data_IF_124534015191
#
_entry.id   IF_124534015191
#
_cell.length_a   1.000
_cell.length_b   1.000
_cell.length_c   1.000
_cell.angle_alpha   90.00
_cell.angle_beta   90.00
_cell.angle_gamma   90.00
#
_symmetry.space_group_name_H-M   'P 1'
#
loop_
_entity.id
_entity.type
_entity.pdbx_description
1 polymer ?
#
# COMPACT_ATOMS: atom_id res chain seq x y z
N UNK A 1 -14.22 12.02 20.34
CA UNK A 1 -13.62 12.83 21.48
C UNK A 1 -12.24 13.23 21.02
N UNK A 2 -11.23 14.00 22.08
CA UNK A 2 -10.32 14.52 21.54
C UNK A 2 -9.11 13.95 23.07
N UNK A 3 -8.09 13.75 22.38
CA UNK A 3 -7.16 13.44 23.73
C UNK A 3 -6.20 14.58 23.03
N UNK A 4 -5.73 15.30 24.09
CA UNK A 4 -4.46 16.74 24.16
C UNK A 4 -3.56 16.58 24.48
N UNK A 5 -2.10 16.83 23.74
CA UNK A 5 -0.78 16.75 24.20
C UNK A 5 -0.34 17.60 24.32
N UNK A 6 1.45 18.22 24.78
CA UNK A 6 1.80 18.73 24.78
C UNK A 6 3.39 18.43 24.85
N UNK A 7 3.90 19.20 23.81
CA UNK A 7 5.66 18.91 23.53
C UNK A 7 6.14 20.20 23.45
N UNK A 8 7.48 20.28 24.09
CA UNK A 8 8.72 21.22 23.69
C UNK A 8 9.81 21.37 22.50
N UNK A 9 9.54 22.53 22.02
CA UNK A 9 10.89 22.45 21.05
C UNK A 9 11.98 23.74 21.77
N UNK A 10 12.74 22.99 22.26
CA UNK A 10 13.94 23.76 22.35
C UNK A 10 15.21 24.00 21.85
N UNK A 11 15.41 25.30 21.19
CA UNK A 11 17.14 25.40 20.60
C UNK A 11 18.03 25.14 21.14
N UNK A 12 18.57 23.94 20.56
CA UNK A 12 19.86 23.16 21.01
C UNK A 12 21.24 23.86 20.00
N UNK A 13 21.52 24.49 19.32
CA UNK A 13 21.96 24.85 18.35
C UNK A 13 22.42 26.14 18.22
N UNK A 14 21.89 26.67 19.34
CA UNK A 14 22.17 28.87 19.19
C UNK A 14 22.03 29.19 17.88
N UNK A 15 20.60 28.99 16.98
CA UNK A 15 20.44 29.01 15.94
C UNK A 15 19.64 30.62 16.15
N UNK A 16 19.38 31.55 15.65
CA UNK A 16 18.48 32.27 15.56
C UNK A 16 17.06 32.25 16.56
N UNK A 17 16.13 33.24 17.53
CA UNK A 17 15.01 32.16 17.69
C UNK A 17 14.21 32.42 16.91
N UNK A 18 13.90 32.95 15.93
CA UNK A 18 13.51 33.04 14.32
C UNK A 18 13.73 31.71 13.38
N UNK A 19 14.51 31.02 13.76
CA UNK A 19 14.93 29.71 13.04
C UNK A 19 13.50 28.42 12.74
N UNK A 20 12.71 28.03 12.00
CA UNK A 20 11.88 27.06 11.93
C UNK A 20 12.87 25.68 12.33
N UNK A 21 12.69 24.93 13.16
CA UNK A 21 12.64 23.78 13.35
C UNK A 21 12.02 22.31 12.63
N UNK A 22 12.55 21.87 11.79
CA UNK A 22 12.00 20.49 11.26
C UNK A 22 11.69 19.85 12.03
N UNK A 23 10.56 18.79 12.32
CA UNK A 23 9.90 17.69 13.58
C UNK A 23 9.42 17.02 12.49
N UNK A 24 9.89 15.56 12.76
CA UNK A 24 8.94 14.66 12.13
C UNK A 24 7.72 14.21 12.60
N UNK A 25 6.80 14.20 12.40
CA UNK A 25 5.71 13.69 13.33
C UNK A 25 4.87 12.47 12.44
N UNK A 26 4.40 11.30 13.29
CA UNK A 26 3.29 10.47 12.80
C UNK A 26 2.45 9.54 14.19
N UNK A 27 0.94 10.06 13.31
CA UNK A 27 0.39 9.31 14.39
C UNK A 27 -0.12 8.07 14.02
N UNK A 28 -0.24 6.57 15.11
CA UNK A 28 -0.79 5.57 14.26
C UNK A 28 -2.00 5.52 15.15
N UNK A 29 -3.20 4.66 14.30
CA UNK A 29 -4.43 4.25 15.08
C UNK A 29 -5.85 5.61 15.04
N UNK A 30 -4.97 6.35 13.89
CA UNK A 30 -5.77 7.95 14.48
C UNK A 30 -6.09 8.30 12.27
N UNK A 31 -6.89 8.47 12.37
CA UNK A 31 -7.51 9.45 11.52
C UNK A 31 -7.33 10.61 11.04
N UNK A 32 -7.31 11.98 11.81
CA UNK A 32 -6.79 12.71 12.05
C UNK A 32 -6.69 13.13 13.17
N UNK A 33 -5.23 14.48 13.24
CA UNK A 33 -4.71 15.26 14.35
C UNK A 33 -4.17 16.45 13.97
N UNK A 34 -4.20 17.56 14.81
CA UNK A 34 -3.78 18.84 14.57
C UNK A 34 -2.49 19.06 15.70
N UNK A 35 -1.35 19.34 14.74
CA UNK A 35 -0.30 19.95 15.53
C UNK A 35 -0.23 21.64 15.09
N UNK A 36 -0.47 22.46 16.73
CA UNK A 36 -1.17 23.44 16.56
C UNK A 36 -2.74 23.85 15.74
N UNK A 37 -2.29 24.33 14.73
CA UNK A 37 -3.90 24.98 14.66
C UNK A 37 -3.38 23.92 12.53
N UNK A 38 -2.53 23.46 12.37
CA UNK A 38 -2.04 22.63 11.16
C UNK A 38 -2.96 20.81 11.44
N UNK A 39 -4.03 20.97 10.28
CA UNK A 39 -4.52 19.50 10.31
C UNK A 39 -3.43 18.73 9.46
N UNK A 40 -3.62 17.54 9.96
CA UNK A 40 -2.85 16.66 9.82
C UNK A 40 -3.48 14.86 9.46
N UNK A 41 -3.22 13.91 8.65
CA UNK A 41 -3.72 12.72 8.70
C UNK A 41 -3.07 11.60 9.24
N UNK A 42 -3.63 11.02 10.06
CA UNK A 42 -3.38 9.70 10.99
C UNK A 42 -2.64 8.87 9.78
N UNK A 43 -2.01 7.94 10.58
CA UNK A 43 -2.46 6.32 10.01
C UNK A 43 -3.32 5.66 10.91
N UNK A 44 -4.44 5.18 9.76
CA UNK A 44 -5.52 4.45 11.00
C UNK A 44 -5.32 3.23 10.71
N UNK A 45 -4.39 2.43 10.17
CA UNK A 45 -4.08 0.63 10.46
C UNK A 45 -2.99 0.76 11.16
N UNK A 46 -2.16 1.93 10.95
CA UNK A 46 -0.84 1.76 11.79
C UNK A 46 0.30 0.68 11.01
N UNK A 47 0.38 1.05 9.97
CA UNK A 47 1.48 0.36 8.91
C UNK A 47 2.58 1.14 8.92
N UNK A 48 2.77 2.00 9.62
CA UNK A 48 3.80 3.32 9.62
C UNK A 48 4.11 3.71 9.05
N UNK A 49 3.41 4.00 7.69
CA UNK A 49 3.68 4.86 6.56
C UNK A 49 3.48 6.11 6.42
N UNK A 50 2.87 6.71 7.41
CA UNK A 50 2.19 7.85 7.07
C UNK A 50 3.36 9.03 8.06
N UNK A 51 4.19 9.58 7.08
CA UNK A 51 5.04 10.68 8.41
C UNK A 51 4.91 12.18 7.97
N UNK A 52 4.85 13.32 8.88
CA UNK A 52 4.88 14.60 8.23
C UNK A 52 5.91 15.25 8.67
N UNK A 53 6.74 16.27 8.14
CA UNK A 53 7.69 17.05 7.81
C UNK A 53 6.63 18.44 8.30
N UNK A 54 6.95 18.96 9.64
CA UNK A 54 6.76 20.33 9.86
C UNK A 54 7.76 21.07 10.38
N UNK A 55 8.10 22.31 10.27
CA UNK A 55 8.64 23.46 10.68
C UNK A 55 8.31 24.13 11.26
N UNK A 56 8.66 24.14 12.77
CA UNK A 56 8.18 24.93 13.56
C UNK A 56 9.33 25.71 14.67
N UNK A 57 8.64 27.05 14.49
CA UNK A 57 9.36 27.68 16.23
C UNK A 57 9.89 27.12 17.33
N UNK A 58 10.99 27.47 18.13
CA UNK A 58 11.23 26.98 18.94
C UNK A 58 9.76 27.67 20.02
N UNK A 59 10.07 26.42 20.93
CA UNK A 59 8.79 26.95 22.10
C UNK A 59 7.57 25.93 22.69
N UNK A 60 6.40 25.76 22.78
CA UNK A 60 5.47 25.07 23.46
C UNK A 60 4.53 24.79 22.08
N UNK A 61 4.44 23.34 21.76
CA UNK A 61 3.48 23.23 21.03
C UNK A 61 2.69 22.38 21.29
N UNK A 62 1.28 22.21 20.67
CA UNK A 62 0.10 21.08 21.51
C UNK A 62 -0.12 20.14 20.37
N UNK A 63 -0.50 19.01 20.44
CA UNK A 63 -1.06 18.05 19.68
C UNK A 63 -2.65 17.62 19.85
N UNK A 64 -3.26 17.34 19.30
CA UNK A 64 -4.98 17.24 19.18
C UNK A 64 -5.10 16.33 18.35
N UNK A 65 -5.10 15.22 19.23
CA UNK A 65 -5.66 13.65 18.40
C UNK A 65 -7.19 13.64 18.48
N UNK A 66 -7.82 13.38 17.47
CA UNK A 66 -9.50 12.71 17.12
C UNK A 66 -9.39 11.38 17.74
N UNK A 67 -10.19 10.90 18.73
CA UNK A 67 -10.15 10.15 18.88
C UNK A 67 -11.36 9.52 17.82
N UNK A 68 -11.53 8.71 17.36
CA UNK A 68 -12.57 7.96 17.00
C UNK A 68 -12.70 6.79 17.32
N UNK A 69 -14.22 5.84 17.64
CA UNK A 69 -14.91 4.64 18.26
C UNK A 69 -14.92 3.98 17.15
N UNK A 70 -14.11 3.23 16.37
CA UNK A 70 -14.02 2.13 15.01
C UNK A 70 -13.95 1.20 15.59
N UNK A 71 -14.55 -0.09 15.31
CA UNK A 71 -14.18 -1.37 15.94
C UNK A 71 -13.45 -2.09 14.67
N UNK A 72 -13.06 -1.87 13.44
CA UNK A 72 -12.42 -2.52 12.93
C UNK A 72 -10.82 -1.80 12.80
N UNK A 73 -10.64 -0.54 12.95
CA UNK A 73 -9.33 0.42 13.43
C UNK A 73 -8.84 -0.73 14.92
N UNK A 74 -9.56 -1.03 15.93
CA UNK A 74 -9.58 -1.70 16.94
C UNK A 74 -9.68 -3.19 17.40
N UNK A 75 -9.25 -4.04 16.24
CA UNK A 75 -9.60 -5.24 16.81
C UNK A 75 -10.80 -6.25 16.81
N UNK A 76 -11.81 -5.31 16.25
CA UNK A 76 -13.61 -6.05 15.91
C UNK A 76 -14.16 -6.44 17.45
N UNK A 77 -13.08 -5.84 18.49
CA UNK A 77 -13.86 -6.09 20.37
C UNK A 77 -14.78 -5.00 20.50
N UNK A 78 -16.24 -5.76 21.09
CA UNK A 78 -16.57 -4.33 21.66
C UNK A 78 -17.03 -4.54 23.45
N UNK A 79 -16.89 -3.48 23.66
CA UNK A 79 -16.29 -2.27 23.45
C UNK A 79 -15.14 -2.10 23.25
N UNK A 80 -14.51 -1.21 21.79
CA UNK A 80 -13.04 -1.49 21.10
C UNK A 80 -12.13 -0.87 22.36
N UNK A 81 -11.02 -1.37 22.26
CA UNK A 81 -9.90 -0.91 23.10
C UNK A 81 -9.11 0.64 22.65
N UNK A 82 -9.37 1.30 22.93
CA UNK A 82 -8.96 2.63 21.96
C UNK A 82 -7.31 2.96 22.38
N UNK A 83 -6.60 2.59 21.73
CA UNK A 83 -5.47 3.00 21.80
C UNK A 83 -4.62 3.68 20.46
N UNK A 84 -3.91 4.39 20.47
CA UNK A 84 -3.17 5.45 19.57
C UNK A 84 -1.73 5.68 20.26
N UNK A 85 -0.89 6.28 19.48
CA UNK A 85 0.91 6.56 19.53
C UNK A 85 1.11 7.65 18.77
N UNK A 86 1.12 8.26 19.02
CA UNK A 86 2.19 9.62 18.18
C UNK A 86 3.48 9.22 18.72
N UNK A 87 4.04 9.69 17.39
CA UNK A 87 5.44 9.57 17.35
C UNK A 87 6.01 11.23 17.26
N UNK A 88 6.88 11.94 17.85
CA UNK A 88 7.77 13.25 17.19
C UNK A 88 9.02 13.22 17.58
N UNK A 89 9.21 13.39 16.53
CA UNK A 89 11.23 13.84 16.45
C UNK A 89 11.69 14.90 16.05
N UNK A 90 13.00 15.67 16.58
CA UNK A 90 13.06 16.58 15.48
C UNK A 90 14.40 15.58 14.68
N UNK A 91 14.14 16.62 13.33
CA UNK A 91 14.43 15.73 12.31
C UNK A 91 16.46 15.87 12.33
N UNK A 92 17.54 14.74 12.71
CA UNK A 92 18.90 15.14 12.50
C UNK A 92 19.90 16.17 11.58
N UNK A 93 20.32 16.66 11.39
CA UNK A 93 20.89 17.54 9.55
C UNK A 93 21.44 16.17 9.40
N UNK A 94 21.31 15.32 9.26
CA UNK A 94 21.61 14.02 8.28
C UNK A 94 20.24 13.45 7.80
N UNK A 95 19.60 14.28 8.16
CA UNK A 95 17.82 13.16 7.73
C UNK A 95 16.77 14.53 7.02
N UNK A 96 18.29 15.73 7.40
CA UNK A 96 17.42 16.94 5.85
C UNK A 96 17.97 16.39 4.33
N UNK A 97 16.73 16.48 3.77
CA UNK A 97 17.06 16.17 2.22
C UNK A 97 15.80 15.32 1.95
N UNK A 98 16.21 14.33 1.51
CA UNK A 98 15.57 13.46 0.98
C UNK A 98 15.53 11.87 2.51
N UNK A 99 14.72 11.47 3.16
CA UNK A 99 14.28 10.48 3.97
C UNK A 99 13.55 9.44 3.44
N UNK A 100 14.20 8.03 3.22
CA UNK A 100 13.66 6.65 2.45
C UNK A 100 13.05 6.36 3.82
N UNK A 101 11.75 6.20 3.41
CA UNK A 101 10.50 5.17 4.17
C UNK A 101 10.69 4.05 4.02
N UNK A 102 11.08 3.02 5.20
CA UNK A 102 11.72 2.18 4.96
C UNK A 102 10.56 1.26 5.67
N UNK A 103 9.35 1.40 5.75
CA UNK A 103 8.34 0.46 5.76
C UNK A 103 7.55 0.40 5.07
N UNK A 104 7.84 1.28 3.82
CA UNK A 104 6.90 1.17 2.63
C UNK A 104 7.94 1.35 1.79
N UNK A 105 9.30 0.14 1.73
CA UNK A 105 9.60 -0.63 1.10
C UNK A 105 8.90 -1.78 0.50
N UNK A 106 8.36 -2.02 -0.87
CA UNK A 106 7.83 -2.58 -1.36
C UNK A 106 8.97 -3.80 -2.22
N UNK A 107 9.43 -4.71 -2.03
CA UNK A 107 10.39 -5.35 -2.79
C UNK A 107 9.48 -6.36 -3.08
N UNK A 108 10.03 -7.47 -4.33
CA UNK A 108 9.86 -8.84 -4.60
C UNK A 108 10.87 -9.39 -3.62
N UNK A 109 9.66 -10.84 -3.60
CA UNK A 109 10.19 -12.00 -2.82
C UNK A 109 11.32 -12.91 -3.20
N UNK A 110 12.18 -13.11 -2.29
CA UNK A 110 13.31 -14.07 -3.23
C UNK A 110 12.93 -15.54 -3.20
N UNK A 111 12.72 -16.45 -4.41
CA UNK A 111 12.80 -17.48 -4.48
C UNK A 111 13.61 -18.44 -4.67
N UNK A 112 14.69 -18.99 -4.78
CA UNK A 112 15.57 -19.72 -4.82
C UNK A 112 16.79 -19.01 -5.53
N UNK A 113 17.11 -17.97 -4.33
CA UNK A 113 17.86 -16.97 -4.28
C UNK A 113 17.83 -15.73 -5.60
N UNK A 114 16.76 -16.13 -6.27
CA UNK A 114 16.64 -14.85 -7.14
C UNK A 114 14.89 -13.86 -6.82
N UNK A 115 15.05 -12.44 -7.28
CA UNK A 115 13.78 -11.90 -6.71
C UNK A 115 13.09 -12.35 -7.80
N UNK A 116 11.76 -12.37 -7.41
CA UNK A 116 10.43 -12.51 -8.13
C UNK A 116 10.36 -11.48 -8.96
N UNK A 117 10.57 -10.58 -8.75
CA UNK A 117 10.14 -9.26 -9.62
C UNK A 117 11.10 -8.36 -10.30
N UNK A 118 11.36 -7.35 -10.79
CA UNK A 118 12.31 -6.22 -11.57
C UNK A 118 11.92 -4.88 -10.41
N UNK A 119 10.90 -4.80 -10.00
CA UNK A 119 10.47 -3.48 -9.51
C UNK A 119 10.20 -3.48 -7.65
N UNK A 120 11.31 -2.69 -7.32
CA UNK A 120 10.53 -1.91 -6.09
C UNK A 120 10.20 -0.79 -6.14
N UNK A 121 9.30 -0.47 -4.83
CA UNK A 121 8.98 0.60 -4.78
C UNK A 121 9.80 1.05 -3.06
N UNK A 122 9.85 2.20 -3.48
CA UNK A 122 10.70 3.09 -2.23
C UNK A 122 10.33 4.48 -2.61
N UNK A 123 9.26 4.67 -0.82
CA UNK A 123 9.21 5.59 -0.66
C UNK A 123 9.76 6.78 0.05
N UNK A 124 10.00 7.88 -1.01
CA UNK A 124 11.21 8.75 -0.28
C UNK A 124 10.22 10.66 0.64
N UNK A 125 10.45 10.36 1.40
CA UNK A 125 9.86 11.92 2.15
C UNK A 125 10.61 12.67 1.72
N UNK A 126 10.31 13.94 1.13
CA UNK A 126 10.85 15.36 1.09
C UNK A 126 11.08 15.96 2.64
N UNK A 127 12.30 15.89 3.14
CA UNK A 127 12.41 16.73 4.63
C UNK A 127 12.74 18.37 4.35
N UNK A 128 12.87 18.98 3.39
CA UNK A 128 13.71 20.46 3.47
C UNK A 128 12.15 21.38 3.20
N UNK A 129 12.02 22.44 3.70
CA UNK A 129 11.21 23.60 3.70
C UNK A 129 10.62 24.09 2.30
N UNK A 130 10.91 24.63 1.52
CA UNK A 130 11.19 25.18 0.11
C UNK A 130 11.83 24.53 -0.92
N UNK A 131 12.59 23.54 -0.54
CA UNK A 131 13.12 23.28 -1.77
C UNK A 131 12.53 21.48 -1.93
N UNK A 132 12.73 21.36 -3.53
CA UNK A 132 12.20 20.01 -4.46
C UNK A 132 13.51 19.27 -4.32
N UNK A 133 13.33 18.37 -4.18
CA UNK A 133 13.98 16.94 -4.58
C UNK A 133 13.83 16.62 -5.84
N UNK A 134 15.00 16.57 -6.73
CA UNK A 134 14.89 16.18 -8.39
C UNK A 134 15.88 14.60 -8.34
N UNK A 135 14.61 13.36 -8.33
CA UNK A 135 15.96 12.12 -8.55
C UNK A 135 16.33 12.29 -10.23
N UNK A 136 17.25 12.26 -10.26
CA UNK A 136 18.27 12.69 -11.53
C UNK A 136 18.45 11.13 -12.35
N UNK A 137 18.40 10.98 -11.32
CA UNK A 137 18.85 9.06 -11.92
C UNK A 137 18.92 7.99 -10.84
N UNK A 138 17.79 6.95 -11.33
CA UNK A 138 17.95 5.71 -10.79
C UNK A 138 17.96 4.50 -11.27
N UNK A 139 19.07 4.17 -10.96
CA UNK A 139 20.48 2.77 -11.39
C UNK A 139 19.72 1.68 -10.67
N UNK A 140 19.28 0.52 -11.71
CA UNK A 140 18.85 -0.85 -10.78
C UNK A 140 20.13 -1.60 -11.27
N UNK A 141 20.52 -2.74 -10.17
CA UNK A 141 21.65 -3.35 -10.62
C UNK A 141 20.94 -4.54 -10.45
N UNK A 142 20.46 -5.19 -11.65
CA UNK A 142 19.72 -6.03 -11.97
C UNK A 142 18.23 -6.60 -11.81
N UNK A 143 16.93 -6.35 -12.29
CA UNK A 143 15.73 -6.93 -11.84
C UNK A 143 15.24 -7.66 -13.75
N UNK A 144 14.06 -8.69 -13.01
CA UNK A 144 13.00 -9.04 -14.00
C UNK A 144 12.20 -9.59 -12.96
N UNK A 145 10.66 -9.26 -13.21
CA UNK A 145 9.54 -9.66 -12.60
C UNK A 145 8.74 -10.75 -13.92
N UNK A 146 8.60 -11.74 -13.64
CA UNK A 146 8.59 -12.58 -14.80
C UNK A 146 7.08 -13.60 -13.79
N UNK A 147 6.95 -13.20 -12.62
CA UNK A 147 5.86 -14.02 -11.84
C UNK A 147 5.04 -13.80 -10.60
N UNK A 148 3.92 -13.79 -10.38
CA UNK A 148 3.04 -12.98 -9.21
C UNK A 148 2.22 -14.27 -8.64
N UNK A 149 1.90 -14.14 -7.39
CA UNK A 149 1.44 -15.01 -6.63
C UNK A 149 0.79 -14.85 -5.38
N UNK A 150 -0.91 -13.85 -5.34
CA UNK A 150 -1.64 -13.37 -4.46
C UNK A 150 -2.16 -14.39 -3.55
N UNK A 151 -2.33 -14.17 -2.16
CA UNK A 151 -3.00 -14.83 -1.31
C UNK A 151 -3.93 -14.28 -1.00
N UNK A 152 -5.15 -15.09 -1.13
CA UNK A 152 -6.58 -14.77 -0.75
C UNK A 152 -7.11 -13.37 -1.84
N UNK A 153 -6.09 -12.71 -2.58
CA UNK A 153 -6.21 -12.19 -4.10
C UNK A 153 -7.09 -10.95 -3.79
N UNK A 154 -7.71 -10.24 -2.67
CA UNK A 154 -8.60 -9.37 -2.66
C UNK A 154 -8.62 -7.91 -3.33
N UNK A 155 -9.98 -8.06 -3.37
CA UNK A 155 -10.40 -6.93 -4.75
C UNK A 155 -10.75 -5.72 -4.45
N UNK A 156 -11.36 -5.62 -3.89
CA UNK A 156 -12.06 -4.58 -3.05
C UNK A 156 -12.53 -4.07 -2.12
N UNK A 157 -13.11 -3.55 -1.38
CA UNK A 157 -13.56 -3.03 0.09
C UNK A 157 -15.24 -3.17 -0.18
N UNK A 158 -15.82 -2.65 -1.29
CA UNK A 158 -17.26 -3.13 -1.90
C UNK A 158 -17.57 -3.90 -1.87
N UNK A 159 -16.78 -5.34 -2.05
CA UNK A 159 -17.27 -6.33 -2.38
C UNK A 159 -16.69 -7.15 -0.62
N UNK A 160 -16.14 -6.66 -0.22
CA UNK A 160 -16.10 -6.88 1.85
C UNK A 160 -16.54 -6.67 2.72
N UNK A 161 -17.10 -5.12 2.73
CA UNK A 161 -18.24 -4.55 2.84
C UNK A 161 -19.18 -3.36 2.04
N UNK A 162 -20.50 -4.60 2.05
CA UNK A 162 -21.29 -3.56 1.39
C UNK A 162 -21.32 -2.59 1.13
N UNK A 163 -21.02 -1.68 0.65
CA UNK A 163 -21.70 -0.05 0.60
C UNK A 163 -23.50 -0.11 0.44
N UNK A 164 -23.87 -0.48 -0.26
CA UNK A 164 -25.55 -0.32 0.05
C UNK A 164 -25.76 -0.62 1.23
N UNK A 165 -25.41 -1.06 2.79
CA UNK A 165 -25.77 -0.60 4.03
C UNK A 165 -25.42 0.75 4.39
N UNK A 166 -24.53 1.15 3.83
CA UNK A 166 -24.41 2.87 4.16
C UNK A 166 -25.29 3.85 3.44
N UNK A 167 -25.97 4.66 4.40
CA UNK A 167 -27.07 5.32 4.39
C UNK A 167 -26.65 6.68 3.34
N UNK A 168 -27.19 6.53 1.94
CA UNK A 168 -27.11 7.20 0.85
C UNK A 168 -28.41 8.01 0.51
N UNK A 169 -29.63 8.36 1.70
CA UNK A 169 -30.69 8.49 1.31
C UNK A 169 -30.68 10.19 1.26
N UNK A 170 -29.55 10.83 1.27
CA UNK A 170 -29.27 12.15 1.23
C UNK A 170 -28.28 12.59 -0.08
N UNK A 171 -27.94 11.44 -0.26
CA UNK A 171 -26.65 11.66 -1.85
C UNK A 171 -27.29 11.70 -2.95
N UNK A 172 -27.03 12.72 -3.66
CA UNK A 172 -27.27 12.73 -5.42
C UNK A 172 -26.33 12.11 -6.31
N UNK A 173 -26.69 11.26 -7.08
CA UNK A 173 -25.86 10.35 -7.92
C UNK A 173 -24.56 11.40 -8.07
N UNK A 174 -24.28 12.39 -8.78
CA UNK A 174 -23.19 13.20 -8.73
C UNK A 174 -21.99 13.07 -7.60
N UNK A 175 -22.83 13.48 -7.06
CA UNK A 175 -21.62 13.59 -5.52
C UNK A 175 -21.49 12.03 -5.20
N UNK A 176 -22.22 10.99 -4.86
CA UNK A 176 -21.65 9.54 -5.11
C UNK A 176 -20.74 9.38 -5.81
N UNK A 177 -20.94 9.50 -7.31
CA UNK A 177 -19.55 9.19 -8.65
C UNK A 177 -18.70 9.58 -8.17
N UNK A 178 -18.01 11.12 -7.35
CA UNK A 178 -16.92 11.71 -7.02
C UNK A 178 -16.70 10.67 -6.29
N UNK A 179 -17.26 10.79 -4.93
CA UNK A 179 -16.91 9.36 -3.77
C UNK A 179 -16.22 8.46 -4.30
N UNK A 180 -16.93 7.76 -4.80
CA UNK A 180 -16.64 6.49 -5.74
C UNK A 180 -15.80 6.71 -6.39
N UNK A 181 -14.94 7.32 -7.10
CA UNK A 181 -13.88 7.61 -7.79
C UNK A 181 -12.83 8.86 -6.98
N UNK A 182 -13.14 8.61 -6.10
CA UNK A 182 -11.91 9.18 -4.95
C UNK A 182 -11.03 8.15 -4.45
N UNK A 183 -12.05 6.86 -4.06
CA UNK A 183 -11.38 5.70 -3.62
C UNK A 183 -11.09 4.18 -4.86
N UNK A 184 -11.30 4.98 -6.05
CA UNK A 184 -11.73 3.81 -7.17
C UNK A 184 -9.95 2.92 -7.41
N UNK A 185 -8.75 3.76 -6.83
CA UNK A 185 -7.32 3.37 -6.81
C UNK A 185 -7.38 1.86 -6.29
N UNK A 186 -8.44 1.63 -5.11
CA UNK A 186 -7.76 0.70 -4.33
C UNK A 186 -9.22 -0.47 -5.09
N UNK A 187 -9.83 -0.67 -6.27
CA UNK A 187 -10.50 -1.72 -6.67
C UNK A 187 -10.05 -1.59 -7.88
N UNK A 188 -9.17 -3.11 -7.26
CA UNK A 188 -8.45 -3.85 -8.02
C UNK A 188 -9.07 -5.06 -9.37
N UNK A 189 -10.82 -5.29 -9.27
CA UNK A 189 -11.31 -5.12 -10.53
C UNK A 189 -10.78 -4.33 -11.85
N UNK A 190 -10.83 -3.19 -11.30
CA UNK A 190 -10.49 -1.94 -13.16
C UNK A 190 -9.17 -2.34 -13.29
N UNK A 191 -8.12 -2.92 -12.39
CA UNK A 191 -7.18 -2.73 -12.95
C UNK A 191 -6.87 -4.14 -13.76
N UNK A 192 -7.62 -4.95 -13.76
CA UNK A 192 -7.13 -6.71 -13.80
C UNK A 192 -6.68 -6.53 -15.97
N UNK A 193 -6.50 -5.57 -16.27
CA UNK A 193 -6.02 -5.73 -18.04
C UNK A 193 -4.81 -5.41 -17.96
N UNK A 194 -4.08 -5.01 -16.44
CA UNK A 194 -2.96 -4.48 -15.55
C UNK A 194 -2.08 -5.96 -16.03
N UNK A 195 -2.74 -6.99 -15.71
CA UNK A 195 -2.45 -8.68 -14.84
C UNK A 195 -2.41 -9.40 -16.48
N UNK A 196 -2.66 -9.19 -17.67
CA UNK A 196 -2.54 -9.70 -18.84
C UNK A 196 -0.66 -9.88 -19.21
N UNK A 197 -0.27 -11.32 -19.43
CA UNK A 197 0.10 -11.51 -19.57
C UNK A 197 1.55 -11.83 -18.59
N UNK A 198 1.55 -11.80 -17.83
CA UNK A 198 1.70 -11.91 -16.14
C UNK A 198 1.39 -13.01 -15.74
N UNK A 199 2.51 -14.18 -15.65
CA UNK A 199 1.79 -15.81 -14.99
C UNK A 199 1.45 -15.54 -13.71
N UNK A 200 0.07 -16.01 -13.07
CA UNK A 200 -0.19 -15.73 -12.02
C UNK A 200 -0.76 -16.97 -11.17
N UNK A 201 -0.30 -17.27 -10.09
CA UNK A 201 -0.68 -18.44 -9.19
C UNK A 201 -1.83 -17.61 -7.94
N UNK A 202 -2.90 -17.12 -8.04
CA UNK A 202 -3.69 -17.10 -7.08
C UNK A 202 -4.26 -18.21 -6.50
N UNK A 203 -3.85 -17.93 -4.58
CA UNK A 203 -4.00 -18.96 -3.11
C UNK A 203 -4.70 -18.81 -2.44
N UNK A 204 -5.86 -19.27 -1.80
CA UNK A 204 -6.61 -18.97 -0.94
C UNK A 204 -7.21 -20.35 -0.47
N UNK A 205 -7.66 -20.36 0.82
CA UNK A 205 -8.51 -21.58 1.67
C UNK A 205 -9.47 -21.37 1.34
N UNK A 206 -10.39 -22.19 0.87
CA UNK A 206 -12.00 -23.19 0.46
C UNK A 206 -12.57 -22.55 1.87
N UNK A 207 -12.08 -22.58 2.92
CA UNK A 207 -12.74 -21.59 3.68
C UNK A 207 -12.30 -20.49 4.73
N UNK A 208 -12.19 -19.64 4.17
CA UNK A 208 -11.60 -18.50 3.96
C UNK A 208 -12.70 -17.74 4.49
N UNK A 209 -12.80 -17.50 5.95
CA UNK A 209 -13.92 -16.61 6.12
C UNK A 209 -13.59 -15.04 6.45
N UNK A 210 -12.32 -14.63 6.41
CA UNK A 210 -11.77 -13.34 6.16
C UNK A 210 -12.02 -12.52 5.00
N UNK A 211 -11.41 -12.99 3.47
CA UNK A 211 -11.14 -12.56 2.80
C UNK A 211 -11.81 -13.63 1.67
N UNK A 212 -12.90 -13.75 1.29
CA UNK A 212 -13.64 -15.19 0.83
C UNK A 212 -12.87 -15.50 -0.67
N UNK A 213 -13.17 -16.64 -0.64
CA UNK A 213 -12.93 -17.47 -2.32
C UNK A 213 -13.12 -16.34 -3.53
N UNK A 214 -14.18 -16.19 -3.20
CA UNK A 214 -14.65 -15.12 -4.63
C UNK A 214 -14.10 -13.81 -4.88
N UNK A 215 -13.03 -13.33 -4.11
CA UNK A 215 -12.42 -13.01 -4.49
C UNK A 215 -11.04 -13.16 -5.24
N UNK A 216 -10.77 -13.87 -5.08
CA UNK A 216 -9.77 -15.01 -5.79
C UNK A 216 -10.29 -15.87 -7.22
N UNK A 217 -11.22 -16.08 -7.09
CA UNK A 217 -12.27 -16.66 -8.39
C UNK A 217 -12.44 -15.27 -9.54
N UNK A 218 -12.95 -13.91 -8.91
CA UNK A 218 -13.07 -12.88 -9.35
C UNK A 218 -11.75 -12.57 -10.16
N UNK A 219 -10.45 -12.25 -9.52
CA UNK A 219 -9.47 -12.28 -10.27
C UNK A 219 -9.15 -13.33 -11.72
N UNK A 220 -8.93 -14.46 -11.03
CA UNK A 220 -8.89 -15.26 -11.81
C UNK A 220 -9.83 -15.26 -13.22
N UNK A 221 -10.98 -15.39 -13.14
CA UNK A 221 -11.93 -15.30 -13.69
C UNK A 221 -11.95 -13.71 -15.06
N UNK A 222 -11.93 -12.35 -14.10
CA UNK A 222 -11.39 -11.47 -14.87
C UNK A 222 -10.18 -11.45 -16.03
N UNK A 223 -8.88 -12.04 -15.15
CA UNK A 223 -7.90 -11.35 -15.96
C UNK A 223 -7.55 -12.50 -17.44
N UNK A 224 -8.34 -13.67 -17.14
CA UNK A 224 -8.48 -15.00 -18.09
C UNK A 224 -9.22 -14.72 -18.78
N UNK A 225 -10.67 -13.47 -18.97
CA UNK A 225 -11.37 -12.83 -19.57
C UNK A 225 -10.39 -11.86 -20.41
N UNK A 226 -9.67 -10.73 -19.63
CA UNK A 226 -9.21 -10.04 -20.86
C UNK A 226 -8.14 -10.40 -21.44
N UNK A 227 -7.72 -11.79 -21.16
CA UNK A 227 -6.62 -12.59 -22.09
C UNK A 227 -6.98 -13.41 -23.47
N UNK A 228 -8.30 -13.67 -23.00
CA UNK A 228 -8.99 -14.56 -24.17
C UNK A 228 -8.73 -15.62 -23.85
N UNK A 229 -8.38 -16.18 -22.33
CA UNK A 229 -7.33 -17.52 -22.45
C UNK A 229 -7.98 -17.64 -21.13
N UNK A 230 -8.95 -19.10 -20.99
CA UNK A 230 -9.57 -19.47 -19.99
C UNK A 230 -8.60 -20.24 -19.21
N UNK A 231 -6.83 -20.33 -19.20
CA UNK A 231 -6.04 -20.37 -18.63
C UNK A 231 -5.23 -20.01 -18.44
N UNK A 232 -5.27 -18.55 -18.61
CA UNK A 232 -4.11 -17.48 -18.52
C UNK A 232 -3.41 -17.43 -17.09
N UNK A 233 -4.23 -17.57 -16.40
CA UNK A 233 -3.81 -17.40 -14.74
C UNK A 233 -4.19 -18.54 -14.36
N UNK A 234 -3.70 -19.23 -13.27
CA UNK A 234 -4.38 -20.55 -12.09
C UNK A 234 -4.75 -19.62 -10.90
N UNK A 235 -5.95 -20.58 -10.58
CA UNK A 235 -6.58 -20.93 -8.68
C UNK A 235 -5.87 -22.13 -8.16
N UNK A 236 -5.01 -22.03 -6.77
CA UNK A 236 -5.17 -22.92 -5.69
C UNK A 236 -5.98 -22.48 -5.05
N UNK A 237 -7.17 -23.22 -4.60
CA UNK A 237 -7.99 -23.19 -3.46
C UNK A 237 -7.63 -24.50 -2.63
N UNK A 238 -7.34 -24.18 -0.98
CA UNK A 238 -7.36 -25.08 -0.57
C UNK A 238 -7.83 -25.34 0.64
N UNK A 239 -8.63 -27.08 0.41
CA UNK A 239 -9.57 -27.53 1.11
C UNK A 239 -9.83 -27.50 2.31
N UNK A 240 -10.69 -26.84 2.94
CA UNK A 240 -10.84 -26.99 4.28
C UNK A 240 -9.81 -25.98 5.54
N UNK A 241 -9.24 -25.02 4.61
CA UNK A 241 -8.43 -23.91 5.40
C UNK A 241 -9.24 -22.75 5.37
N UNK A 242 -8.79 -22.04 6.62
CA UNK A 242 -9.63 -20.95 6.96
C UNK A 242 -8.39 -19.49 5.78
N UNK A 243 -8.32 -18.93 6.99
CA UNK A 243 -7.96 -17.37 5.96
C UNK A 243 -5.95 -17.63 6.61
N UNK A 244 -6.19 -18.01 7.85
CA UNK A 244 -4.61 -17.93 8.10
C UNK A 244 -4.33 -19.70 8.29
N UNK A 245 -3.19 -20.06 7.83
CA UNK A 245 -3.04 -21.57 7.66
C UNK A 245 -1.41 -21.47 6.91
N UNK A 246 -0.56 -22.21 7.47
CA UNK A 246 0.78 -22.43 6.86
C UNK A 246 1.19 -23.03 5.66
N UNK A 247 2.49 -22.89 5.10
CA UNK A 247 2.54 -22.86 3.94
C UNK A 247 2.03 -22.71 2.85
N UNK A 248 0.96 -21.94 2.39
CA UNK A 248 0.62 -21.43 1.33
C UNK A 248 1.26 -20.75 0.11
N UNK A 249 2.79 -20.56 0.81
CA UNK A 249 3.31 -19.54 -0.03
C UNK A 249 4.82 -20.54 -0.06
N UNK A 250 4.96 -21.78 0.36
CA UNK A 250 6.11 -22.81 0.42
C UNK A 250 5.57 -23.94 0.27
N UNK A 251 4.65 -24.84 -0.31
CA UNK A 251 4.18 -25.92 -0.80
C UNK A 251 4.84 -26.64 -2.23
N UNK A 252 4.56 -27.60 -2.53
CA UNK A 252 5.17 -28.09 -3.92
C UNK A 252 4.24 -27.46 -4.97
N UNK A 253 2.89 -27.14 -4.58
CA UNK A 253 2.41 -26.09 -5.94
C UNK A 253 2.96 -25.07 -6.23
N UNK A 254 3.36 -24.32 -5.01
CA UNK A 254 3.95 -22.93 -5.51
C UNK A 254 5.48 -23.27 -5.46
N UNK A 255 6.26 -24.39 -5.54
CA UNK A 255 7.68 -24.20 -5.95
C UNK A 255 7.12 -24.60 -7.44
N UNK A 256 6.52 -25.61 -7.30
CA UNK A 256 6.15 -25.87 -9.21
C UNK A 256 6.02 -25.28 -10.11
N UNK A 257 5.10 -23.95 -10.02
CA UNK A 257 4.46 -22.81 -10.66
C UNK A 257 5.97 -21.50 -10.38
N UNK A 258 6.74 -21.71 -9.91
CA UNK A 258 7.39 -20.93 -9.78
C UNK A 258 8.74 -21.23 -10.77
N UNK A 259 8.97 -22.79 -10.01
CA UNK A 259 10.03 -23.55 -10.96
C UNK A 259 9.58 -23.11 -12.70
N UNK A 260 8.71 -23.46 -12.80
CA UNK A 260 8.14 -23.49 -14.49
C UNK A 260 8.17 -22.10 -14.68
N UNK A 261 8.37 -20.87 -13.89
CA UNK A 261 8.31 -19.57 -14.53
C UNK A 261 9.54 -18.50 -14.20
N UNK A 262 10.02 -19.01 -12.99
CA UNK A 262 11.36 -18.84 -12.80
C UNK A 262 12.65 -19.08 -13.38
N UNK A 263 13.07 -20.39 -14.54
CA UNK A 263 13.40 -20.92 -15.14
C UNK A 263 13.83 -20.06 -16.04
N UNK A 264 14.91 -18.91 -16.04
CA UNK A 264 15.33 -17.92 -16.88
C UNK A 264 16.41 -18.29 -17.67
N UNK A 265 16.36 -19.49 -19.19
CA UNK A 265 18.01 -19.24 -19.96
C UNK A 265 17.99 -17.83 -19.96
N UNK A 266 19.03 -16.99 -20.00
CA UNK A 266 19.30 -15.56 -19.55
C UNK A 266 19.69 -15.05 -21.20
N UNK A 267 19.22 -15.71 -22.32
CA UNK A 267 19.54 -15.33 -23.67
C UNK A 267 18.36 -14.72 -24.39
N UNK A 268 17.00 -14.89 -24.03
CA UNK A 268 15.94 -14.29 -24.71
C UNK A 268 14.61 -13.78 -24.28
N UNK A 269 15.27 -12.05 -23.82
CA UNK A 269 14.90 -11.37 -22.64
C UNK A 269 13.91 -10.49 -23.64
N UNK A 270 13.47 -10.84 -24.44
CA UNK A 270 12.85 -9.86 -25.72
C UNK A 270 11.19 -10.29 -25.36
N UNK A 271 11.02 -11.45 -25.27
CA UNK A 271 9.37 -11.58 -25.59
C UNK A 271 8.29 -12.00 -24.57
N UNK A 272 8.40 -11.33 -23.13
CA UNK A 272 7.43 -11.71 -22.28
C UNK A 272 6.12 -10.38 -22.36
N UNK A 273 6.29 -8.87 -22.74
CA UNK A 273 5.26 -8.48 -23.12
C UNK A 273 4.16 -9.12 -24.48
N UNK A 274 2.98 -9.01 -23.94
CA UNK A 274 1.92 -9.09 -24.89
C UNK A 274 2.78 -8.33 -26.05
N UNK A 275 2.03 -8.40 -27.39
CA UNK A 275 1.94 -7.70 -28.60
C UNK A 275 1.02 -6.58 -28.63
N UNK A 276 -0.23 -7.01 -27.75
CA UNK A 276 -1.13 -6.01 -26.95
C UNK A 276 -1.74 -6.10 -25.93
N UNK A 277 -1.61 -5.00 -25.27
CA UNK A 277 -2.33 -4.69 -23.89
C UNK A 277 -2.98 -3.43 -23.87
N UNK A 278 -3.76 -3.24 -22.53
CA UNK A 278 -4.30 -2.54 -22.06
C UNK A 278 -3.98 -2.29 -20.79
N UNK A 279 -3.40 -0.87 -20.20
CA UNK A 279 -3.15 0.25 -18.84
C UNK A 279 -4.49 0.68 -18.51
N UNK A 280 -4.95 0.43 -17.90
CA UNK A 280 -6.36 1.11 -16.69
C UNK A 280 -5.32 1.83 -15.24
N UNK A 281 -4.93 3.01 -15.59
CA UNK A 281 -4.41 3.99 -14.41
C UNK A 281 -5.51 4.97 -14.17
N UNK A 282 -5.13 4.73 -12.56
CA UNK A 282 -6.23 6.57 -12.07
C UNK A 282 -5.19 7.12 -11.26
N UNK A 283 -4.26 7.04 -10.81
CA UNK A 283 -3.14 7.56 -10.31
C UNK A 283 -1.31 6.91 -10.65
N UNK A 284 -1.11 8.07 -11.41
CA UNK A 284 0.43 7.52 -11.96
C UNK A 284 1.23 7.09 -10.72
N UNK A 285 1.29 7.89 -9.64
CA UNK A 285 2.21 7.31 -8.72
C UNK A 285 1.69 5.94 -8.05
N UNK A 286 0.73 5.27 -8.45
CA UNK A 286 0.57 4.00 -7.71
C UNK A 286 0.94 3.01 -9.07
N UNK A 287 1.00 3.18 -10.20
CA UNK A 287 1.42 2.34 -11.38
C UNK A 287 2.72 1.74 -11.00
N UNK A 288 2.55 0.34 -11.14
CA UNK A 288 4.07 -0.19 -11.22
C UNK A 288 4.54 -0.26 -12.48
N UNK A 289 5.92 -0.25 -13.33
CA UNK A 289 5.85 -0.29 -14.73
C UNK A 289 5.43 -1.65 -15.51
N UNK A 290 4.86 -1.34 -16.39
CA UNK A 290 4.50 -2.72 -17.02
C UNK A 290 5.00 -2.75 -19.30
N UNK A 291 5.49 -3.85 -19.03
CA UNK A 291 6.30 -3.61 -20.55
C UNK A 291 6.86 -2.27 -21.10
N UNK A 292 7.57 -1.59 -20.05
CA UNK A 292 8.58 -0.52 -20.30
C UNK A 292 7.96 0.82 -20.47
N UNK A 293 6.49 0.88 -20.06
CA UNK A 293 5.25 1.81 -19.60
C UNK A 293 5.79 2.08 -18.04
N UNK A 294 5.60 3.63 -17.82
CA UNK A 294 5.55 3.81 -16.66
C UNK A 294 5.12 5.39 -16.51
#
# INVERSE_FOLDING_TARGET
MWARGYFELLDSDLRDESDSIPVLVQCQNVGDFYVDDRRLFGDVYGYKNSWHVLYLHPGMHVINVRLVNEIRIFGGKIPPDIRFQCFIKKLELQQIGAMVLDHTIIVPDLVDGFLAGKFASVAILNTQEKSWITVSNVNVINSNVNVSTPAAAYTKIQSYVPYYWNSESHLDPILKGILESSIAEYNNDLYTTNLVGIPILARVGSDDDNVPPLHSRMLVRLVNEHSGNPQAIKLSEIPGKGHWFDKVMSDDVMQEFLDEHLKINHLNQSDSCPKEFIIILLNPASFGSKCGIQ
#
